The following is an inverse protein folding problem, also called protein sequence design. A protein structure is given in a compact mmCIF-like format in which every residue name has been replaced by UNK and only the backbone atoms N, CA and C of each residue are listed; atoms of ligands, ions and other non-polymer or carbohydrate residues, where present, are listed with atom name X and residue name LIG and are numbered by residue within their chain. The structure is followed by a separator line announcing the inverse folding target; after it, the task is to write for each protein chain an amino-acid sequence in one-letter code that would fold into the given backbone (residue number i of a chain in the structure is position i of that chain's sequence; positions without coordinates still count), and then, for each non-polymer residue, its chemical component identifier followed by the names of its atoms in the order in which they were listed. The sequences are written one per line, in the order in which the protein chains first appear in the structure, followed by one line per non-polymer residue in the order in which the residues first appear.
data_IF_778428358968
#
_entry.id   IF_778428358968
#
_cell.length_a   1.000
_cell.length_b   1.000
_cell.length_c   1.000
_cell.angle_alpha   90.00
_cell.angle_beta   90.00
_cell.angle_gamma   90.00
#
_symmetry.space_group_name_H-M   'P 1'
#
loop_
_entity.id
_entity.type
_entity.pdbx_description
1 polymer ?
#
# COMPACT_ATOMS: atom_id res chain seq x y z
N UNK A 1 10.73 13.33 22.18
CA UNK A 1 9.44 12.51 21.24
C UNK A 1 9.55 12.52 20.13
N UNK A 2 9.17 11.60 19.38
CA UNK A 2 9.15 10.81 18.15
C UNK A 2 9.28 12.46 17.03
N UNK A 3 8.79 13.75 17.22
CA UNK A 3 8.79 14.88 16.51
C UNK A 3 9.94 15.75 16.39
N UNK A 4 10.62 16.08 17.80
CA UNK A 4 11.91 16.33 18.59
C UNK A 4 13.03 15.14 17.19
N UNK A 5 12.76 13.98 17.75
CA UNK A 5 13.77 13.02 16.76
C UNK A 5 14.04 12.86 15.47
N UNK A 6 12.57 13.41 15.15
CA UNK A 6 12.84 13.52 13.55
C UNK A 6 13.45 14.65 12.96
N UNK A 7 13.04 15.77 13.92
CA UNK A 7 13.74 17.43 13.33
C UNK A 7 15.21 17.57 14.09
N UNK A 8 15.30 16.35 14.87
CA UNK A 8 16.67 16.38 15.53
C UNK A 8 17.90 15.89 14.18
N UNK A 9 17.41 14.83 13.75
CA UNK A 9 17.92 14.27 12.51
C UNK A 9 18.66 14.96 11.24
N UNK A 10 17.92 15.95 11.27
CA UNK A 10 18.36 17.22 9.71
C UNK A 10 17.76 16.31 8.56
N UNK A 11 16.94 15.78 8.64
CA UNK A 11 16.27 14.89 7.66
C UNK A 11 14.83 15.62 6.83
N UNK A 12 14.23 16.55 7.88
CA UNK A 12 13.04 16.97 7.53
C UNK A 12 13.04 18.80 7.80
N UNK A 13 12.23 18.91 6.86
CA UNK A 13 11.86 20.56 6.98
C UNK A 13 10.25 20.55 7.19
N UNK A 14 9.85 21.60 8.37
CA UNK A 14 8.99 21.93 8.70
C UNK A 14 8.30 22.69 7.94
N UNK A 15 6.79 21.75 7.15
CA UNK A 15 6.29 23.35 6.65
C UNK A 15 4.96 23.23 6.89
N UNK A 16 4.57 23.99 7.57
CA UNK A 16 3.39 24.73 8.03
C UNK A 16 2.09 25.04 6.80
N UNK A 17 1.01 24.14 6.68
CA UNK A 17 0.13 24.42 5.21
C UNK A 17 -0.89 24.12 6.26
N UNK A 18 -1.73 25.15 6.30
CA UNK A 18 -3.04 25.30 6.50
C UNK A 18 -4.03 24.56 6.22
N UNK A 19 -3.61 24.35 4.57
CA UNK A 19 -4.48 22.89 4.33
C UNK A 19 -4.50 21.49 4.77
N UNK A 20 -3.10 21.67 5.82
CA UNK A 20 -2.60 19.97 6.25
C UNK A 20 -3.78 20.10 7.64
N UNK A 21 -4.30 20.79 7.92
CA UNK A 21 -5.55 20.89 8.87
C UNK A 21 -6.66 20.21 8.76
N UNK A 22 -7.26 20.76 7.70
CA UNK A 22 -8.36 19.98 6.77
C UNK A 22 -8.31 19.05 6.83
N UNK A 23 -7.40 18.25 5.60
CA UNK A 23 -6.64 17.44 5.59
C UNK A 23 -6.53 16.08 6.71
N UNK A 24 -6.06 16.41 7.92
CA UNK A 24 -5.60 15.98 8.44
C UNK A 24 -7.25 15.47 9.52
N UNK A 25 -8.14 16.12 9.56
CA UNK A 25 -9.41 15.78 10.37
C UNK A 25 -10.07 15.37 9.60
N UNK A 26 -10.33 15.51 8.25
CA UNK A 26 -10.48 14.46 6.74
C UNK A 26 -10.32 13.17 7.44
N UNK A 27 -8.46 13.09 7.33
CA UNK A 27 -8.07 12.02 7.49
C UNK A 27 -8.52 10.59 8.36
N UNK A 28 -8.90 11.71 9.54
CA UNK A 28 -9.46 10.75 11.54
C UNK A 28 -10.88 10.92 11.15
N UNK A 29 -11.64 11.49 10.67
CA UNK A 29 -12.99 10.92 10.34
C UNK A 29 -13.72 9.57 9.96
N UNK A 30 -14.10 9.23 10.45
CA UNK A 30 -15.12 8.22 10.31
C UNK A 30 -15.77 8.51 8.89
N UNK A 31 -15.74 7.54 7.59
CA UNK A 31 -16.60 8.09 6.70
C UNK A 31 -17.51 6.80 6.79
N UNK A 32 -18.99 7.02 6.46
CA UNK A 32 -19.99 6.12 6.56
C UNK A 32 -19.86 5.46 5.06
N UNK A 33 -19.89 4.71 4.79
CA UNK A 33 -19.97 4.07 3.15
C UNK A 33 -21.10 3.37 3.29
N UNK A 34 -21.57 3.25 2.12
CA UNK A 34 -22.88 2.29 1.83
C UNK A 34 -22.90 1.94 0.27
N UNK A 35 -21.99 0.04 0.42
CA UNK A 35 -21.67 0.06 -0.81
C UNK A 35 -22.86 -1.08 -1.75
N UNK A 36 -23.25 -0.82 -3.00
CA UNK A 36 -24.21 -1.05 -3.53
C UNK A 36 -24.26 -1.77 -4.95
N UNK A 37 -22.61 -2.48 -5.62
CA UNK A 37 -22.29 -2.79 -6.68
C UNK A 37 -21.85 -4.21 -6.96
N UNK A 38 -21.92 -5.08 -5.89
CA UNK A 38 -22.22 -6.73 -5.85
C UNK A 38 -23.63 -7.19 -5.56
N UNK A 39 -23.13 -8.28 -5.10
CA UNK A 39 -24.33 -8.86 -4.34
C UNK A 39 -24.41 -8.78 -2.75
N UNK A 40 -25.63 -9.02 -2.07
CA UNK A 40 -26.10 -8.58 -0.75
C UNK A 40 -24.76 -9.11 0.09
N UNK A 41 -24.86 -10.30 0.56
CA UNK A 41 -24.04 -10.76 0.73
C UNK A 41 -22.66 -10.12 0.51
N UNK A 42 -22.25 -9.91 -0.49
CA UNK A 42 -20.60 -9.09 -0.44
C UNK A 42 -20.89 -7.98 -0.15
N UNK A 43 -22.19 -7.03 -0.44
CA UNK A 43 -22.59 -5.20 -0.25
C UNK A 43 -22.49 -5.90 1.14
N UNK A 44 -22.66 -6.61 2.41
CA UNK A 44 -22.85 -6.49 3.94
C UNK A 44 -21.27 -7.37 4.13
N UNK A 45 -20.62 -7.59 3.41
CA UNK A 45 -19.18 -7.57 3.70
C UNK A 45 -18.88 -6.11 3.74
N UNK A 46 -18.53 -5.73 2.41
CA UNK A 46 -18.29 -4.09 2.27
C UNK A 46 -18.68 -3.23 2.93
N UNK A 47 -19.85 -3.10 3.67
CA UNK A 47 -20.09 -2.13 4.45
C UNK A 47 -19.50 -2.14 5.92
N UNK A 48 -19.40 -4.01 6.27
CA UNK A 48 -18.35 -4.06 7.12
C UNK A 48 -16.88 -3.22 6.96
N UNK A 49 -16.73 -3.79 6.15
CA UNK A 49 -14.90 -3.36 6.16
C UNK A 49 -14.44 -1.91 5.22
N UNK A 50 -15.41 -1.25 4.97
CA UNK A 50 -15.56 0.19 4.61
C UNK A 50 -15.95 0.73 5.89
N UNK A 51 -16.67 0.71 7.20
CA UNK A 51 -16.85 0.99 7.65
C UNK A 51 -15.95 0.66 8.94
N UNK A 52 -14.91 0.00 9.09
CA UNK A 52 -14.30 -0.58 10.26
C UNK A 52 -13.11 0.59 11.25
N UNK A 53 -12.90 1.63 9.85
CA UNK A 53 -12.47 2.87 10.92
C UNK A 53 -13.62 3.17 11.87
N UNK A 54 -14.69 3.49 11.56
CA UNK A 54 -15.79 3.83 12.49
C UNK A 54 -16.19 3.08 13.63
N UNK A 55 -16.16 2.07 13.16
CA UNK A 55 -16.50 1.16 14.22
C UNK A 55 -15.52 0.68 15.05
N UNK A 56 -14.17 0.97 14.99
CA UNK A 56 -12.75 0.60 15.84
C UNK A 56 -13.01 2.24 16.80
N UNK A 57 -13.39 2.86 16.08
CA UNK A 57 -12.98 4.63 16.62
C UNK A 57 -14.65 5.02 17.64
N UNK A 58 -15.98 4.02 17.20
CA UNK A 58 -17.25 4.01 18.73
C UNK A 58 -16.82 3.05 19.58
N UNK A 59 -15.93 1.92 19.42
CA UNK A 59 -15.44 1.06 20.46
C UNK A 59 -14.28 1.68 21.60
N UNK A 60 -13.02 2.02 20.40
CA UNK A 60 -12.44 2.99 21.39
C UNK A 60 -12.95 4.22 22.31
N UNK A 61 -14.17 4.92 21.99
CA UNK A 61 -14.39 6.16 22.61
C UNK A 61 -15.62 5.59 23.47
N UNK A 62 -16.03 4.35 23.39
CA UNK A 62 -17.18 3.37 24.42
C UNK A 62 -16.04 3.11 25.48
N UNK A 63 -14.96 2.17 25.17
CA UNK A 63 -13.98 2.09 26.26
C UNK A 63 -13.21 2.77 27.05
N UNK A 64 -12.99 4.03 26.16
CA UNK A 64 -12.31 5.31 26.97
C UNK A 64 -13.42 5.85 28.34
N UNK A 65 -14.77 5.96 28.00
CA UNK A 65 -15.49 6.34 28.95
C UNK A 65 -15.94 5.46 30.08
N UNK A 66 -16.04 4.19 29.34
CA UNK A 66 -16.26 2.72 30.74
C UNK A 66 -14.69 3.02 31.35
N UNK A 67 -13.77 3.23 30.94
CA UNK A 67 -12.50 3.43 31.10
C UNK A 67 -12.54 4.40 32.29
N UNK A 68 -12.93 5.59 32.14
CA UNK A 68 -12.94 7.26 32.87
C UNK A 68 -14.06 6.69 33.55
N UNK A 69 -15.03 6.59 33.44
CA UNK A 69 -16.00 6.33 34.52
C UNK A 69 -16.07 4.89 35.20
N UNK A 70 -14.93 4.20 35.17
CA UNK A 70 -15.83 2.70 36.37
C UNK A 70 -14.06 2.43 37.01
N UNK A 71 -13.32 3.13 36.09
CA UNK A 71 -11.93 2.29 36.05
C UNK A 71 -10.49 3.34 36.13
N UNK A 72 -11.22 4.65 36.42
CA UNK A 72 -10.14 5.81 36.37
C UNK A 72 -8.99 5.61 37.74
N UNK A 73 -8.83 4.79 38.48
CA UNK A 73 -7.53 4.85 39.00
C UNK A 73 -7.01 3.44 39.23
N UNK A 74 -7.33 2.88 37.73
CA UNK A 74 -6.65 1.46 37.22
C UNK A 74 -5.85 1.60 36.41
N UNK A 75 -4.48 2.30 36.57
CA UNK A 75 -3.62 2.30 35.81
C UNK A 75 -3.35 1.55 34.90
N UNK A 76 -3.18 0.00 34.52
CA UNK A 76 -2.95 -0.34 33.37
C UNK A 76 -4.30 -0.51 32.41
N UNK A 77 -5.29 0.49 32.57
CA UNK A 77 -6.28 0.81 31.37
C UNK A 77 -6.21 2.46 31.25
N UNK A 78 -6.12 2.82 32.29
CA UNK A 78 -5.28 4.59 31.65
C UNK A 78 -4.56 4.74 31.11
N UNK A 79 -3.08 4.20 31.52
CA UNK A 79 -1.81 4.19 31.01
C UNK A 79 -1.77 4.23 29.70
N UNK A 80 -2.50 3.27 28.81
CA UNK A 80 -2.60 2.89 27.29
C UNK A 80 -3.02 3.59 26.80
N UNK A 81 -4.14 4.73 27.08
CA UNK A 81 -4.94 5.32 26.42
C UNK A 81 -4.47 7.19 26.17
N UNK A 82 -3.53 7.02 27.87
CA UNK A 82 -2.88 8.13 27.67
C UNK A 82 -1.72 8.08 26.96
N UNK A 83 -1.21 7.04 26.26
CA UNK A 83 0.12 7.02 25.39
C UNK A 83 -1.24 7.19 24.58
N UNK A 84 -2.09 6.38 24.23
CA UNK A 84 -2.43 6.37 22.21
C UNK A 84 -2.81 8.10 22.36
N UNK A 85 -3.26 8.77 23.06
CA UNK A 85 -3.57 9.94 23.30
C UNK A 85 -2.09 11.28 22.75
N UNK A 86 -1.32 10.85 23.07
CA UNK A 86 0.09 11.26 23.09
C UNK A 86 0.76 10.98 21.73
N UNK A 87 0.35 9.45 21.37
CA UNK A 87 0.78 8.74 19.44
C UNK A 87 -0.38 9.68 18.66
N UNK A 88 -1.66 10.04 18.91
CA UNK A 88 -2.27 10.53 18.63
C UNK A 88 -1.69 12.17 18.31
N UNK A 89 -1.39 12.95 18.97
CA UNK A 89 -0.70 14.20 18.76
C UNK A 89 0.19 13.39 18.36
N UNK A 90 1.26 12.85 18.34
CA UNK A 90 2.73 12.54 17.31
C UNK A 90 2.43 12.48 15.99
N UNK A 91 0.97 11.75 15.42
CA UNK A 91 0.70 11.14 14.30
C UNK A 91 -0.01 12.97 13.68
N UNK A 92 -0.18 13.68 14.42
CA UNK A 92 -0.82 15.55 14.11
C UNK A 92 0.64 15.86 13.59
N UNK A 93 1.71 16.02 14.45
CA UNK A 93 3.04 16.62 14.24
C UNK A 93 4.03 16.20 13.40
N UNK A 94 3.81 15.12 13.54
CA UNK A 94 4.50 14.34 11.62
C UNK A 94 4.18 14.10 10.48
N UNK A 95 2.65 14.13 10.71
CA UNK A 95 1.33 14.55 9.57
C UNK A 95 2.83 16.22 8.83
N UNK A 96 2.64 16.75 9.24
CA UNK A 96 2.96 18.35 9.17
C UNK A 96 4.84 18.32 8.46
N UNK A 97 5.03 17.05 8.84
CA UNK A 97 6.71 17.03 8.49
C UNK A 97 6.93 16.57 7.02
N UNK A 98 7.75 17.18 6.13
CA UNK A 98 7.87 17.01 4.53
C UNK A 98 9.27 16.06 4.76
N UNK A 99 9.68 14.91 3.84
CA UNK A 99 10.67 14.08 4.37
C UNK A 99 11.23 14.33 2.59
N UNK A 100 12.24 13.61 2.33
CA UNK A 100 13.12 13.70 0.97
C UNK A 100 12.85 12.49 0.46
N UNK A 101 11.72 11.70 0.36
CA UNK A 101 10.81 10.60 0.11
C UNK A 101 9.99 10.57 -0.95
N UNK A 102 9.41 9.91 -1.52
CA UNK A 102 8.48 9.70 -2.41
C UNK A 102 7.26 9.76 -2.12
N UNK A 103 6.09 10.86 -2.53
CA UNK A 103 5.15 11.69 -1.16
C UNK A 103 4.25 10.37 -0.72
N UNK A 104 3.71 9.21 -1.65
CA UNK A 104 3.13 7.98 -0.94
C UNK A 104 3.86 7.04 0.39
N UNK A 105 5.14 7.39 0.28
CA UNK A 105 5.85 6.62 1.13
C UNK A 105 5.92 7.49 2.42
N UNK A 106 5.92 8.68 2.77
CA UNK A 106 5.94 9.70 3.68
C UNK A 106 4.66 9.12 4.16
N UNK A 107 3.71 9.58 3.83
CA UNK A 107 1.82 9.34 4.61
C UNK A 107 2.21 7.56 4.88
N UNK A 108 2.62 6.78 4.59
CA UNK A 108 2.72 5.48 5.11
C UNK A 108 3.49 5.39 6.26
N UNK A 109 4.45 6.14 6.94
CA UNK A 109 4.94 5.82 7.96
C UNK A 109 4.32 7.02 9.27
N UNK A 110 3.43 7.97 8.77
CA UNK A 110 2.58 8.75 9.37
C UNK A 110 1.00 7.70 9.57
N UNK A 111 0.47 6.96 8.65
CA UNK A 111 -0.32 6.17 9.12
C UNK A 111 -0.20 4.80 10.47
N UNK A 112 1.25 4.56 10.14
CA UNK A 112 1.56 3.65 11.01
C UNK A 112 1.37 3.95 12.81
N UNK A 113 1.01 5.02 13.07
CA UNK A 113 1.06 5.89 14.13
C UNK A 113 -0.51 5.93 14.69
N UNK A 114 -1.27 5.78 13.63
CA UNK A 114 -3.02 5.40 13.54
C UNK A 114 -3.00 4.01 14.39
N UNK A 115 -2.28 3.12 13.37
CA UNK A 115 -2.03 1.81 13.67
C UNK A 115 -1.87 1.45 15.61
N UNK A 116 -0.75 2.31 16.25
CA UNK A 116 -0.37 2.22 17.02
C UNK A 116 -1.36 2.94 17.89
N UNK A 117 -1.98 3.63 17.71
CA UNK A 117 -3.28 4.30 18.81
C UNK A 117 -4.36 3.11 18.91
N UNK A 118 -4.47 1.96 17.73
CA UNK A 118 -5.44 1.22 17.97
C UNK A 118 -4.99 0.41 18.83
N UNK A 119 -3.91 0.08 18.87
CA UNK A 119 -3.22 -1.42 19.12
C UNK A 119 -2.97 -0.46 20.85
N UNK A 120 -2.51 0.25 21.00
CA UNK A 120 -2.53 1.09 22.51
C UNK A 120 -4.24 1.09 23.19
N UNK A 121 -4.92 1.73 22.28
CA UNK A 121 -6.61 1.43 22.61
C UNK A 121 -7.21 -0.05 22.89
N UNK A 122 -6.50 -0.90 22.79
CA UNK A 122 -6.96 -2.49 22.48
C UNK A 122 -7.21 -2.90 24.36
N UNK A 123 -7.00 -2.34 25.31
CA UNK A 123 -7.85 -3.03 26.50
C UNK A 123 -8.50 -1.77 26.47
N UNK A 124 -8.99 -1.32 26.17
CA UNK A 124 -10.78 -0.21 26.19
C UNK A 124 -11.52 -0.80 25.22
N UNK A 125 -10.93 -1.30 23.99
CA UNK A 125 -11.57 -2.20 23.01
C UNK A 125 -11.83 -3.28 23.98
N UNK A 126 -11.36 -4.48 24.40
CA UNK A 126 -11.89 -5.76 25.04
C UNK A 126 -12.30 -5.31 26.09
N UNK A 127 -12.51 -3.89 27.07
CA UNK A 127 -13.21 -3.56 27.80
C UNK A 127 -14.91 -3.67 27.71
N UNK A 128 -15.11 -2.32 26.31
CA UNK A 128 -16.23 -2.25 25.84
C UNK A 128 -17.22 -3.70 25.08
N UNK A 129 -16.12 -4.58 24.26
CA UNK A 129 -16.31 -6.07 23.80
C UNK A 129 -16.60 -6.75 25.11
N UNK A 130 -16.40 -7.08 26.38
CA UNK A 130 -16.56 -7.53 27.07
C UNK A 130 -17.77 -7.05 28.40
N UNK A 131 -17.91 -5.68 27.91
CA UNK A 131 -19.38 -5.47 28.48
C UNK A 131 -20.04 -5.73 28.19
N UNK A 132 -20.53 -5.56 26.62
CA UNK A 132 -21.19 -5.62 25.65
C UNK A 132 -22.06 -7.03 25.60
N UNK A 133 -21.15 -7.79 25.37
CA UNK A 133 -20.82 -9.30 25.51
C UNK A 133 -21.62 -9.84 26.99
N UNK A 134 -21.38 -9.27 28.21
CA UNK A 134 -21.84 -9.23 29.32
C UNK A 134 -23.45 -9.34 29.31
N UNK A 135 -23.86 -7.62 29.18
CA UNK A 135 -25.18 -8.00 29.05
C UNK A 135 -26.09 -8.76 27.80
N UNK A 136 -25.47 -9.02 26.91
CA UNK A 136 -25.66 -10.03 25.81
C UNK A 136 -25.77 -12.09 26.33
N UNK A 137 -25.20 -11.82 27.47
CA UNK A 137 -24.90 -13.15 28.15
C UNK A 137 -26.25 -13.43 29.01
N UNK A 138 -26.42 -11.84 29.89
CA UNK A 138 -28.01 -12.11 30.71
C UNK A 138 -29.20 -11.83 29.99
N UNK A 139 -29.19 -12.33 28.52
CA UNK A 139 -30.37 -12.34 27.98
C UNK A 139 -31.29 -13.67 27.49
N UNK A 140 -31.93 -13.91 26.82
CA UNK A 140 -32.68 -14.87 26.66
C UNK A 140 -31.64 -15.19 25.50
N UNK A 141 -31.99 -16.58 24.98
CA UNK A 141 -31.47 -17.66 23.76
C UNK A 141 -31.27 -16.62 22.65
N UNK A 142 -32.71 -16.23 22.43
CA UNK A 142 -32.11 -15.49 20.90
C UNK A 142 -31.42 -14.82 20.76
N UNK A 143 -31.31 -13.89 21.95
CA UNK A 143 -30.58 -12.51 21.39
C UNK A 143 -28.78 -13.08 21.30
N UNK A 144 -28.69 -14.34 22.13
CA UNK A 144 -27.39 -14.76 22.14
C UNK A 144 -26.63 -15.44 20.91
N UNK A 145 -27.81 -16.01 20.22
CA UNK A 145 -27.64 -16.89 19.07
C UNK A 145 -27.53 -15.73 17.82
N UNK A 146 -28.22 -14.73 17.87
CA UNK A 146 -27.79 -13.45 17.05
C UNK A 146 -26.54 -12.80 17.17
N UNK A 147 -26.61 -12.81 18.19
CA UNK A 147 -24.83 -12.15 19.02
C UNK A 147 -23.89 -12.97 18.17
N UNK A 148 -23.91 -14.79 18.17
CA UNK A 148 -22.95 -15.37 17.86
C UNK A 148 -22.82 -15.65 16.36
N UNK A 149 -24.28 -15.31 15.31
CA UNK A 149 -24.06 -15.28 13.90
C UNK A 149 -23.63 -14.16 13.56
N UNK A 150 -23.83 -12.60 14.23
CA UNK A 150 -22.97 -11.74 14.07
C UNK A 150 -21.63 -11.32 13.66
N UNK A 151 -21.09 -12.17 15.46
CA UNK A 151 -19.96 -12.34 15.63
C UNK A 151 -18.75 -13.37 14.42
N UNK A 152 -19.45 -14.33 13.49
CA UNK A 152 -19.12 -15.34 12.66
C UNK A 152 -19.33 -14.61 11.48
N UNK A 153 -19.98 -13.71 10.92
CA UNK A 153 -20.55 -12.95 10.30
C UNK A 153 -18.99 -12.21 10.12
N UNK A 154 -18.71 -11.20 11.17
CA UNK A 154 -17.82 -10.14 11.20
C UNK A 154 -16.47 -10.88 10.45
N UNK A 155 -16.38 -11.94 11.06
CA UNK A 155 -15.13 -12.60 11.46
C UNK A 155 -14.65 -13.25 10.30
N UNK A 156 -15.74 -13.80 9.43
CA UNK A 156 -16.05 -14.51 8.20
C UNK A 156 -15.54 -13.21 7.35
N UNK A 157 -15.82 -12.15 7.32
CA UNK A 157 -15.45 -11.24 6.45
C UNK A 157 -14.26 -10.51 6.82
N UNK A 158 -13.92 -10.47 7.65
CA UNK A 158 -12.60 -10.04 8.04
C UNK A 158 -11.61 -10.97 7.23
N UNK A 159 -11.65 -12.48 7.40
CA UNK A 159 -11.42 -13.31 7.06
C UNK A 159 -10.93 -12.96 5.20
N UNK A 160 -12.31 -12.65 4.88
CA UNK A 160 -12.57 -12.50 3.23
C UNK A 160 -11.64 -11.00 2.96
N UNK A 161 -11.68 -10.01 3.66
CA UNK A 161 -10.60 -8.80 3.41
C UNK A 161 -9.34 -9.41 3.77
N UNK A 162 -8.70 -10.01 4.10
CA UNK A 162 -7.60 -10.73 4.17
C UNK A 162 -7.04 -11.03 2.86
N UNK A 163 -7.65 -11.79 2.84
CA UNK A 163 -7.14 -12.17 1.24
C UNK A 163 -7.10 -11.63 0.13
N UNK A 164 -6.16 -11.53 -1.07
CA UNK A 164 -6.18 -11.16 -2.82
C UNK A 164 -7.45 -10.88 -3.48
N UNK A 165 -8.10 -10.40 -3.32
CA UNK A 165 -9.02 -10.27 -4.34
C UNK A 165 -9.25 -9.69 -5.53
N UNK A 166 -10.27 -9.95 -6.58
CA UNK A 166 -10.23 -9.19 -7.52
C UNK A 166 -11.79 -8.93 -7.96
N UNK A 167 -12.94 -8.01 -7.58
CA UNK A 167 -14.16 -7.19 -7.50
C UNK A 167 -14.39 -6.39 -8.05
N UNK A 168 -15.61 -6.01 -7.84
CA UNK A 168 -15.79 -4.15 -8.57
C UNK A 168 -15.83 -3.49 -7.77
N UNK A 169 -15.39 -3.60 -6.24
CA UNK A 169 -14.35 -2.89 -5.46
C UNK A 169 -13.58 -2.58 -5.65
N UNK A 170 -12.77 -3.83 -5.70
CA UNK A 170 -11.49 -4.25 -5.07
C UNK A 170 -10.63 -5.14 -6.15
N UNK A 171 -9.79 -4.05 -6.52
CA UNK A 171 -8.60 -5.36 -7.32
C UNK A 171 -7.10 -5.17 -6.75
N UNK A 172 -6.74 -6.57 -5.93
CA UNK A 172 -5.69 -6.21 -5.31
C UNK A 172 -4.41 -6.60 -6.62
N UNK A 173 -3.01 -5.94 -5.81
CA UNK A 173 -2.23 -5.37 -6.63
C UNK A 173 -0.89 -6.16 -5.90
N UNK A 174 -1.26 -6.63 -4.44
CA UNK A 174 -0.05 -7.46 -4.13
C UNK A 174 0.34 -9.13 -4.78
N UNK A 175 0.53 -8.85 -6.13
CA UNK A 175 1.05 -10.54 -6.73
C UNK A 175 2.27 -10.66 -6.30
N UNK A 176 2.23 -11.79 -5.64
CA UNK A 176 3.63 -12.59 -5.51
C UNK A 176 4.64 -12.68 -6.73
N UNK A 177 5.99 -12.52 -6.86
CA UNK A 177 6.52 -13.05 -8.26
C UNK A 177 5.80 -14.25 -8.44
N UNK A 178 5.75 -14.34 -9.67
CA UNK A 178 5.13 -15.50 -10.57
C UNK A 178 6.09 -15.92 -11.59
N UNK A 179 5.71 -17.41 -12.10
CA UNK A 179 6.41 -17.75 -13.52
C UNK A 179 6.80 -17.08 -14.47
N UNK A 180 5.59 -16.20 -15.10
CA UNK A 180 5.65 -15.52 -15.95
C UNK A 180 6.60 -14.18 -15.28
N UNK A 181 7.26 -13.86 -14.52
CA UNK A 181 8.00 -12.93 -14.27
C UNK A 181 9.34 -13.42 -14.61
N UNK A 182 9.56 -14.84 -13.96
CA UNK A 182 10.65 -15.39 -14.14
C UNK A 182 10.92 -15.93 -15.46
N UNK A 183 10.02 -16.57 -16.78
CA UNK A 183 10.15 -16.45 -17.85
C UNK A 183 10.58 -15.15 -18.44
N UNK A 184 9.90 -13.85 -18.33
CA UNK A 184 10.08 -12.47 -19.04
C UNK A 184 11.87 -11.96 -18.57
N UNK A 185 11.98 -12.30 -17.41
CA UNK A 185 13.33 -12.08 -16.59
C UNK A 185 14.71 -13.09 -17.94
N UNK A 186 14.12 -14.50 -17.77
CA UNK A 186 14.94 -15.30 -18.58
C UNK A 186 15.21 -15.32 -20.10
N UNK A 187 13.67 -14.36 -20.68
CA UNK A 187 13.99 -14.19 -22.22
C UNK A 187 14.02 -12.66 -22.22
N UNK A 188 14.23 -11.69 -21.51
CA UNK A 188 15.56 -10.48 -21.93
C UNK A 188 16.40 -11.08 -21.91
N UNK A 189 16.91 -11.73 -20.89
CA UNK A 189 18.73 -12.38 -20.69
C UNK A 189 19.04 -12.66 -21.83
N UNK A 190 17.99 -14.16 -22.55
CA UNK A 190 18.49 -14.95 -23.72
C UNK A 190 18.76 -14.25 -25.00
N UNK A 191 17.83 -12.85 -25.18
CA UNK A 191 17.36 -11.85 -26.20
C UNK A 191 19.09 -10.97 -26.05
N UNK A 192 19.56 -10.85 -25.24
CA UNK A 192 20.56 -10.03 -25.29
C UNK A 192 21.56 -10.03 -25.41
N UNK A 193 22.25 -9.56 -25.94
CA UNK A 193 23.87 -9.43 -25.95
C UNK A 193 25.31 -8.30 -25.34
N UNK A 194 24.07 -6.91 -25.65
CA UNK A 194 25.20 -6.20 -25.16
C UNK A 194 24.23 -5.62 -23.37
N UNK A 195 24.96 -4.89 -23.27
CA UNK A 195 24.40 -4.28 -21.65
C UNK A 195 23.68 -3.94 -21.92
N UNK A 196 22.30 -3.83 -20.90
CA UNK A 196 20.81 -3.48 -20.89
C UNK A 196 20.62 -3.11 -19.46
N UNK A 197 19.17 -1.94 -19.49
CA UNK A 197 18.48 -2.19 -18.55
C UNK A 197 16.85 -2.46 -19.09
N UNK A 198 16.18 -3.10 -17.65
CA UNK A 198 14.98 -3.05 -17.48
C UNK A 198 14.15 -2.15 -17.02
N UNK A 199 12.98 -1.49 -17.56
CA UNK A 199 11.97 -0.54 -16.53
C UNK A 199 10.83 -1.48 -16.12
N UNK A 200 10.96 -2.09 -15.02
CA UNK A 200 9.68 -3.24 -14.87
C UNK A 200 9.15 -2.23 -13.14
N UNK A 201 7.97 -3.13 -12.83
CA UNK A 201 7.63 -3.12 -11.59
C UNK A 201 8.33 -3.63 -10.89
N UNK A 202 8.27 -3.94 -9.03
CA UNK A 202 8.92 -4.66 -8.28
C UNK A 202 9.03 -5.94 -7.95
N UNK A 203 8.42 -6.77 -8.97
CA UNK A 203 8.15 -8.05 -8.54
C UNK A 203 9.12 -8.82 -9.72
N UNK A 204 9.02 -8.34 -10.96
CA UNK A 204 10.09 -8.35 -12.36
C UNK A 204 11.59 -7.83 -11.53
N UNK A 205 11.78 -7.43 -11.27
CA UNK A 205 12.60 -6.57 -10.63
C UNK A 205 13.35 -7.60 -9.35
N UNK A 206 12.52 -8.39 -8.32
CA UNK A 206 13.02 -8.99 -7.56
C UNK A 206 13.04 -10.16 -7.96
N UNK A 207 12.65 -10.59 -8.69
CA UNK A 207 13.15 -12.34 -9.82
C UNK A 207 14.38 -12.26 -10.81
N UNK A 208 14.57 -10.82 -10.88
CA UNK A 208 15.76 -10.75 -11.79
C UNK A 208 17.29 -10.62 -10.44
N UNK A 209 16.53 -9.87 -9.50
CA UNK A 209 18.21 -10.21 -8.50
C UNK A 209 17.50 -11.30 -7.61
N UNK A 210 17.27 -12.29 -7.90
CA UNK A 210 16.85 -13.71 -7.36
C UNK A 210 17.79 -14.41 -8.27
N UNK A 211 17.47 -14.07 -9.73
CA UNK A 211 18.34 -14.88 -10.92
C UNK A 211 19.51 -14.87 -11.27
N UNK A 212 19.69 -13.51 -10.96
CA UNK A 212 21.13 -13.23 -11.75
C UNK A 212 22.49 -12.34 -10.29
N UNK A 213 21.65 -12.21 -8.98
CA UNK A 213 22.24 -12.06 -8.01
C UNK A 213 22.20 -9.77 -7.97
N UNK A 214 23.72 -9.55 -7.23
CA UNK A 214 23.87 -8.34 -7.08
C UNK A 214 25.00 -7.98 -8.55
N UNK A 215 25.34 -9.17 -9.65
CA UNK A 215 26.66 -9.15 -10.08
C UNK A 215 26.78 -8.23 -11.42
N UNK A 216 25.46 -6.96 -11.92
CA UNK A 216 25.80 -6.35 -12.75
C UNK A 216 25.19 -5.22 -12.28
N UNK A 217 26.29 -3.92 -12.78
CA UNK A 217 25.95 -2.95 -12.57
C UNK A 217 26.12 -1.91 -13.81
N UNK A 218 25.76 -0.82 -14.27
CA UNK A 218 25.63 -0.07 -14.97
C UNK A 218 25.72 1.41 -14.99
N UNK A 219 26.77 2.09 -14.79
CA UNK A 219 27.06 3.64 -13.59
C UNK A 219 26.38 3.70 -12.43
N UNK A 220 26.93 2.22 -11.76
CA UNK A 220 26.20 1.87 -10.27
C UNK A 220 25.08 1.38 -10.11
N UNK A 221 24.42 1.58 -11.29
CA UNK A 221 23.03 1.38 -11.14
C UNK A 221 22.80 0.07 -11.46
N UNK A 222 21.71 -0.91 -10.96
CA UNK A 222 21.29 -2.28 -10.77
C UNK A 222 20.60 -2.19 -12.11
N UNK A 223 20.51 -3.10 -12.96
CA UNK A 223 19.70 -3.25 -14.18
C UNK A 223 18.69 -3.48 -14.76
N UNK A 224 18.26 -3.50 -13.31
CA UNK A 224 16.43 -3.51 -13.21
C UNK A 224 16.75 -2.53 -11.97
N UNK A 225 15.02 -2.29 -11.91
CA UNK A 225 14.94 -0.92 -10.64
C UNK A 225 14.39 -1.43 -9.62
N UNK A 226 15.37 -1.29 -8.44
CA UNK A 226 15.27 -1.19 -7.07
C UNK A 226 14.09 -0.43 -6.61
N UNK A 227 13.05 -1.06 -5.96
CA UNK A 227 12.53 0.02 -5.65
C UNK A 227 12.56 0.90 -3.85
N UNK A 228 12.22 1.67 -3.81
CA UNK A 228 12.36 3.22 -3.00
C UNK A 228 13.53 3.71 -2.85
N UNK A 229 14.57 3.50 -3.59
CA UNK A 229 16.48 3.26 -3.97
C UNK A 229 17.17 3.92 -5.27
N UNK A 230 16.40 3.22 -6.04
CA UNK A 230 17.16 3.32 -7.46
C UNK A 230 16.33 4.43 -8.74
N UNK A 231 17.27 5.51 -9.22
CA UNK A 231 16.31 6.44 -10.33
C UNK A 231 16.00 5.55 -10.88
N UNK A 232 15.90 4.42 -11.89
CA UNK A 232 15.39 3.42 -13.03
C UNK A 232 14.05 3.39 -12.34
N UNK A 233 13.63 3.08 -10.93
CA UNK A 233 12.06 2.95 -10.61
C UNK A 233 10.98 4.59 -10.82
N UNK A 234 12.45 5.57 -10.73
CA UNK A 234 11.15 6.50 -11.31
C UNK A 234 10.60 6.61 -12.77
N UNK A 235 11.91 6.52 -13.62
CA UNK A 235 11.86 6.30 -14.73
C UNK A 235 10.30 5.17 -15.59
N UNK A 236 10.44 3.71 -14.52
CA UNK A 236 9.44 2.94 -14.90
C UNK A 236 7.70 3.28 -14.34
N UNK A 237 7.92 4.39 -13.18
CA UNK A 237 6.92 5.34 -13.08
C UNK A 237 6.31 5.87 -14.02
N UNK A 238 7.10 6.95 -14.48
CA UNK A 238 7.41 7.66 -15.51
C UNK A 238 6.32 6.77 -16.68
N UNK A 239 6.89 5.94 -17.47
CA UNK A 239 6.15 5.36 -18.25
C UNK A 239 5.18 4.60 -17.88
N UNK A 240 4.49 4.10 -16.88
CA UNK A 240 2.97 3.74 -16.35
C UNK A 240 2.29 5.20 -15.52
N UNK A 241 2.91 5.77 -15.35
CA UNK A 241 1.46 6.86 -15.18
C UNK A 241 1.49 8.25 -15.72
N UNK A 242 2.78 8.66 -15.99
CA UNK A 242 2.88 10.17 -17.40
C UNK A 242 2.77 9.40 -18.60
N UNK A 243 3.18 8.32 -19.53
CA UNK A 243 2.93 8.42 -20.86
C UNK A 243 4.25 7.44 -21.40
N UNK A 244 3.77 6.35 -21.77
CA UNK A 244 4.36 5.26 -22.32
C UNK A 244 5.88 5.40 -23.87
N UNK A 245 6.54 6.57 -23.71
CA UNK A 245 7.41 7.04 -24.82
C UNK A 245 8.51 6.29 -24.58
N UNK A 246 9.07 7.14 -26.25
CA UNK A 246 10.70 6.45 -26.35
C UNK A 246 11.90 7.57 -25.98
N UNK A 247 11.12 8.77 -25.03
CA UNK A 247 12.00 9.84 -24.68
C UNK A 247 12.52 9.39 -23.15
N UNK A 248 10.92 8.93 -22.22
CA UNK A 248 11.38 8.46 -21.08
C UNK A 248 12.61 7.06 -21.33
N UNK A 249 12.53 5.92 -21.81
CA UNK A 249 13.24 5.21 -22.40
C UNK A 249 14.81 5.56 -22.61
N UNK A 250 14.87 6.67 -23.55
CA UNK A 250 16.08 7.26 -23.63
C UNK A 250 17.01 7.85 -22.52
N UNK A 251 15.91 8.75 -21.96
CA UNK A 251 16.84 9.22 -20.43
C UNK A 251 16.86 8.17 -20.00
N UNK A 252 16.51 7.09 -19.38
CA UNK A 252 16.89 5.93 -18.43
C UNK A 252 17.89 5.48 -19.23
N UNK A 253 18.19 4.99 -20.66
CA UNK A 253 19.50 4.79 -20.96
C UNK A 253 20.35 5.80 -20.89
N UNK A 254 20.51 6.69 -21.07
CA UNK A 254 21.50 8.15 -20.81
C UNK A 254 22.18 7.73 -19.42
N UNK A 255 21.32 7.72 -18.09
CA UNK A 255 21.69 7.53 -17.27
C UNK A 255 22.28 6.10 -16.56
N UNK A 256 21.95 5.34 -17.65
CA UNK A 256 22.57 3.84 -16.81
C UNK A 256 24.26 3.66 -18.49
N UNK A 257 23.72 4.66 -18.87
CA UNK A 257 25.07 4.47 -20.73
C UNK A 257 24.86 3.26 -21.01
N UNK A 258 23.81 2.99 -21.98
CA UNK A 258 23.35 1.47 -22.32
C UNK A 258 22.54 1.99 -23.48
N UNK A 259 22.41 1.29 -24.80
CA UNK A 259 22.12 1.48 -25.76
C UNK A 259 20.80 0.30 -26.16
N UNK A 260 20.72 -0.45 -24.94
CA UNK A 260 18.83 -1.19 -25.32
C UNK A 260 18.63 -1.28 -23.78
N UNK A 261 17.50 -1.15 -23.81
CA UNK A 261 16.13 -1.53 -22.60
C UNK A 261 15.15 -1.86 -23.03
N UNK A 262 14.46 -2.61 -21.75
CA UNK A 262 12.96 -3.15 -21.88
C UNK A 262 12.13 -2.29 -21.22
N UNK A 263 11.22 -2.32 -21.62
CA UNK A 263 10.10 -2.01 -20.36
C UNK A 263 9.11 -3.21 -20.37
N UNK A 264 8.99 -3.76 -19.09
CA UNK A 264 8.14 -4.76 -18.79
C UNK A 264 7.28 -4.58 -18.22
N UNK A 265 5.77 -4.60 -18.87
CA UNK A 265 4.17 -4.21 -18.68
C UNK A 265 3.40 -5.69 -17.73
N UNK A 266 3.05 -5.84 -17.17
CA UNK A 266 2.09 -6.96 -16.54
C UNK A 266 0.39 -6.88 -16.96
N UNK A 267 -0.50 -7.52 -17.57
CA UNK A 267 -1.64 -7.42 -17.28
C UNK A 267 -2.62 -6.92 -16.45
N UNK A 268 -1.88 -7.30 -15.19
CA UNK A 268 -2.79 -6.71 -13.90
C UNK A 268 -2.56 -5.62 -13.55
N UNK A 269 -1.83 -4.34 -14.55
CA UNK A 269 -1.90 -2.94 -14.01
C UNK A 269 -2.39 -2.20 -14.54
N UNK A 270 -3.15 -1.17 -13.70
CA UNK A 270 -4.49 -0.73 -14.12
C UNK A 270 -4.91 0.12 -14.53
N UNK A 271 -3.89 0.40 -15.78
CA UNK A 271 -4.28 1.27 -16.82
C UNK A 271 -3.71 0.66 -18.32
N UNK A 272 -3.34 -0.81 -17.58
CA UNK A 272 -3.01 -1.94 -18.73
C UNK A 272 -3.10 -1.64 -20.57
N UNK A 273 -4.55 -1.32 -20.58
CA UNK A 273 -5.13 -1.20 -22.49
C UNK A 273 -4.13 -0.07 -23.09
N UNK A 274 -3.94 1.11 -22.05
CA UNK A 274 -3.56 2.38 -22.42
C UNK A 274 -1.91 2.21 -22.53
N UNK A 275 -1.71 1.83 -21.82
CA UNK A 275 -0.22 1.98 -21.69
C UNK A 275 0.51 0.85 -22.98
N UNK A 276 -0.18 -0.27 -22.86
CA UNK A 276 0.18 -1.67 -24.03
C UNK A 276 -0.30 -0.63 -25.58
N UNK A 277 -0.80 0.09 -25.54
CA UNK A 277 -1.23 0.68 -26.99
C UNK A 277 -0.16 1.94 -27.08
N UNK A 278 0.32 2.63 -26.17
CA UNK A 278 1.54 3.71 -25.91
C UNK A 278 2.92 3.06 -26.75
N UNK A 279 3.19 2.08 -25.56
CA UNK A 279 4.22 1.42 -25.67
C UNK A 279 4.62 0.48 -27.01
N UNK A 280 3.28 0.14 -27.44
CA UNK A 280 3.37 -0.85 -28.63
C UNK A 280 3.91 0.42 -30.22
N UNK A 281 3.33 1.75 -29.66
CA UNK A 281 3.28 2.75 -30.93
C UNK A 281 4.88 3.23 -30.66
N UNK A 282 5.70 3.72 -29.24
CA UNK A 282 7.09 3.87 -29.00
C UNK A 282 8.17 2.48 -29.25
N UNK A 283 7.89 1.48 -29.17
CA UNK A 283 8.99 0.51 -28.66
C UNK A 283 9.20 -0.20 -30.45
N UNK A 284 10.42 -0.42 -30.13
CA UNK A 284 11.20 -1.41 -31.88
C UNK A 284 10.66 -2.59 -31.71
N UNK A 285 10.32 -3.32 -31.11
CA UNK A 285 9.82 -4.81 -30.98
C UNK A 285 9.03 -4.70 -29.35
N UNK A 286 7.88 -5.92 -29.29
CA UNK A 286 7.52 -6.27 -28.27
C UNK A 286 7.29 -7.81 -28.06
N UNK A 287 7.34 -8.03 -27.52
CA UNK A 287 6.54 -10.02 -27.13
C UNK A 287 5.55 -10.22 -25.99
N UNK A 288 4.78 -10.98 -26.20
CA UNK A 288 4.00 -11.56 -24.83
C UNK A 288 4.66 -12.98 -23.97
N UNK A 289 4.55 -12.80 -23.61
CA UNK A 289 5.20 -13.66 -22.29
C UNK A 289 3.40 -14.93 -21.73
N UNK A 290 3.82 -16.03 -21.47
CA UNK A 290 2.52 -16.71 -20.84
C UNK A 290 1.30 -16.26 -21.47
N UNK A 291 1.04 -16.71 -22.67
CA UNK A 291 -0.75 -16.37 -23.19
C UNK A 291 -0.69 -14.96 -23.43
N UNK A 292 0.04 -14.03 -22.62
CA UNK A 292 -0.32 -12.26 -22.52
C UNK A 292 -0.46 -12.06 -21.05
N UNK A 293 0.40 -12.46 -20.00
CA UNK A 293 0.37 -12.22 -18.94
C UNK A 293 1.23 -11.50 -18.51
N UNK A 294 2.35 -10.97 -19.43
CA UNK A 294 3.59 -9.85 -19.49
C UNK A 294 3.81 -9.45 -20.81
N UNK A 295 4.14 -7.89 -21.04
CA UNK A 295 4.24 -7.54 -22.43
C UNK A 295 5.81 -6.81 -22.29
N UNK A 296 6.75 -7.82 -23.19
CA UNK A 296 7.76 -6.88 -22.84
C UNK A 296 8.28 -6.04 -24.07
N UNK A 297 8.81 -4.91 -23.82
CA UNK A 297 8.77 -3.75 -24.91
C UNK A 297 10.32 -3.57 -25.24
N UNK A 298 11.04 -4.06 -26.43
CA UNK A 298 12.09 -3.50 -26.37
C UNK A 298 12.53 -2.54 -27.25
N UNK A 299 13.45 -1.89 -26.38
CA UNK A 299 13.97 -0.11 -27.34
C UNK A 299 15.86 -0.31 -27.49
N UNK A 300 16.06 0.40 -28.90
CA UNK A 300 17.54 0.24 -29.33
C UNK A 300 17.69 1.92 -29.35
N UNK A 301 18.85 1.91 -28.69
CA UNK A 301 19.30 3.80 -29.33
C UNK A 301 19.35 3.64 -30.73
N UNK A 302 18.78 4.20 -31.92
CA UNK A 302 19.75 4.45 -32.79
C UNK A 302 20.87 5.51 -33.13
N UNK A 303 22.10 4.56 -33.14
CA UNK A 303 23.22 5.68 -33.56
C UNK A 303 22.99 6.50 -34.68
N UNK A 304 22.57 7.81 -34.11
CA UNK A 304 22.73 8.98 -35.10
C UNK A 304 24.16 9.41 -35.42
#
# INVERSE_FOLDING_TARGET
GLPLAFYLSGQSQLVWNLNSYSSFLISLAPTLSLPYKETWLLNLAYFYGQNLQLIITLLILAGAYLTYRRHRQDFKLTAPLSVALAVLGSYFLVSQLSFNLIAYEQNDFARRLIMLVVILSFPAILLTLGNLTGRIFEQNKFYKISWLIILTTLITASLYFSYPRQDHYYNSKAYAVSTSDQEAVNWIENQTKNPYIVLSNQQTGAMALRSFGFDRYYHNLYFYPIPTSGPLYQYFLDMVYVQANRETMNKAMDLAQVNEAYFVLPKYWWAFNKILAEAKLSADSWQKIDGGQIYIFKYIRSLN
#
